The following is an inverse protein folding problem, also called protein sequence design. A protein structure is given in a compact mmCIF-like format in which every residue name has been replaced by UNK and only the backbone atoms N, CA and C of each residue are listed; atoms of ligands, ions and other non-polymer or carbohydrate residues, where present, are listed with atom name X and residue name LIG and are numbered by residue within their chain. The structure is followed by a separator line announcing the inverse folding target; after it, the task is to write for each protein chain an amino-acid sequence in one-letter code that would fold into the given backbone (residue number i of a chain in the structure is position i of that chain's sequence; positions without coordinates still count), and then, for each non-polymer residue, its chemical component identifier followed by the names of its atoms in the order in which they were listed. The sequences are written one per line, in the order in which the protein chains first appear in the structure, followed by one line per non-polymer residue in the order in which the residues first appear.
data_IF_485227958084
#
_entry.id   IF_485227958084
#
_cell.length_a   1.000
_cell.length_b   1.000
_cell.length_c   1.000
_cell.angle_alpha   90.00
_cell.angle_beta   90.00
_cell.angle_gamma   90.00
#
_symmetry.space_group_name_H-M   'P 1'
#
loop_
_entity.id
_entity.type
_entity.pdbx_description
1 polymer ?
#
# COMPACT_ATOMS: atom_id res chain seq x y z
N UNK A 1 -13.17 6.57 24.56
CA UNK A 1 -11.72 6.18 23.55
C UNK A 1 -12.12 4.46 23.35
N UNK A 2 -12.63 4.27 21.91
CA UNK A 2 -13.06 3.64 21.57
C UNK A 2 -12.31 1.98 21.73
N UNK A 3 -12.48 1.49 22.09
CA UNK A 3 -12.21 -0.45 21.85
C UNK A 3 -12.38 -1.07 20.44
N UNK A 4 -13.00 -0.22 19.89
CA UNK A 4 -13.62 -1.13 18.16
C UNK A 4 -12.53 -0.92 17.66
N UNK A 5 -11.26 0.03 17.11
CA UNK A 5 -10.22 -0.12 16.20
C UNK A 5 -9.39 -1.69 16.28
N UNK A 6 -9.71 -2.08 18.09
CA UNK A 6 -8.81 -3.31 18.17
C UNK A 6 -9.66 -4.81 18.07
N UNK A 7 -10.86 -4.29 17.61
CA UNK A 7 -11.76 -6.06 17.29
C UNK A 7 -11.88 -6.18 15.98
N UNK A 8 -11.58 -5.40 14.84
CA UNK A 8 -11.74 -5.52 13.53
C UNK A 8 -10.52 -6.45 12.96
N UNK A 9 -8.88 -5.69 14.20
CA UNK A 9 -7.92 -6.83 14.00
C UNK A 9 -7.84 -8.30 14.92
N UNK A 10 -8.58 -8.49 15.48
CA UNK A 10 -8.62 -9.83 15.98
C UNK A 10 -9.50 -10.79 16.02
N UNK A 11 -9.98 -10.21 14.34
CA UNK A 11 -11.38 -11.80 13.95
C UNK A 11 -10.63 -12.19 12.51
N UNK A 12 -9.62 -11.39 12.15
CA UNK A 12 -8.76 -12.17 11.20
C UNK A 12 -8.00 -13.24 11.97
N UNK A 13 -8.38 -14.77 12.22
CA UNK A 13 -7.41 -15.40 12.17
C UNK A 13 -6.21 -15.31 11.66
N UNK A 14 -5.13 -15.37 12.18
CA UNK A 14 -3.60 -15.09 11.67
C UNK A 14 -4.06 -16.43 11.14
N UNK A 15 -4.45 -16.22 9.41
CA UNK A 15 -4.69 -17.38 8.42
C UNK A 15 -3.06 -17.36 8.02
N UNK A 16 -1.76 -17.77 8.68
CA UNK A 16 -0.33 -18.02 8.50
C UNK A 16 -1.13 -18.52 7.21
N UNK A 17 -0.14 -17.47 5.96
CA UNK A 17 -0.72 -18.02 4.38
C UNK A 17 0.20 -19.33 4.36
N UNK A 18 -0.20 -20.12 3.86
CA UNK A 18 0.55 -21.50 3.43
C UNK A 18 0.81 -21.64 2.21
N UNK A 19 1.84 -21.48 1.79
CA UNK A 19 2.86 -21.60 0.33
C UNK A 19 2.71 -23.16 0.15
N UNK A 20 2.19 -23.54 -0.99
CA UNK A 20 2.65 -24.52 -2.07
C UNK A 20 4.20 -23.93 -2.49
N UNK A 21 4.81 -25.51 -3.20
CA UNK A 21 5.97 -25.42 -3.49
C UNK A 21 6.09 -24.15 -4.48
N UNK A 22 4.73 -24.46 -5.31
CA UNK A 22 4.83 -23.59 -6.70
C UNK A 22 4.45 -22.26 -6.39
N UNK A 23 4.24 -21.74 -5.44
CA UNK A 23 3.94 -20.51 -4.82
C UNK A 23 5.35 -19.67 -4.49
N UNK A 24 5.85 -20.71 -4.30
CA UNK A 24 7.58 -20.41 -3.57
C UNK A 24 8.20 -19.96 -4.72
N UNK A 25 8.46 -21.25 -5.79
CA UNK A 25 8.92 -21.08 -6.85
C UNK A 25 8.43 -19.22 -7.71
N UNK A 26 7.37 -19.05 -7.55
CA UNK A 26 6.85 -17.83 -8.22
C UNK A 26 7.43 -16.29 -7.50
N UNK A 27 7.46 -16.40 -6.57
CA UNK A 27 7.66 -15.44 -5.52
C UNK A 27 8.92 -15.50 -5.03
N UNK A 28 10.09 -16.46 -5.44
CA UNK A 28 11.43 -16.04 -4.78
C UNK A 28 12.11 -16.44 -5.89
N UNK A 29 12.04 -17.05 -6.95
CA UNK A 29 12.26 -17.23 -8.63
C UNK A 29 13.08 -18.54 -8.25
N UNK A 30 12.96 -19.16 -7.08
CA UNK A 30 14.17 -20.24 -7.17
C UNK A 30 13.32 -21.72 -7.10
N UNK A 31 13.90 -21.96 -8.31
CA UNK A 31 13.14 -23.83 -8.70
C UNK A 31 12.72 -24.76 -7.75
N UNK A 32 11.45 -25.20 -7.65
CA UNK A 32 11.12 -25.77 -7.12
C UNK A 32 11.85 -27.21 -6.22
N UNK A 33 12.19 -28.12 -7.67
CA UNK A 33 13.74 -29.32 -7.24
C UNK A 33 15.04 -28.30 -6.57
N UNK A 34 15.55 -27.14 -7.07
CA UNK A 34 16.60 -26.74 -6.09
C UNK A 34 16.11 -26.34 -4.64
N UNK A 35 15.10 -25.91 -4.26
CA UNK A 35 14.39 -25.91 -3.04
C UNK A 35 14.36 -27.13 -2.23
N UNK A 36 13.47 -28.35 -3.10
CA UNK A 36 13.95 -29.64 -2.56
C UNK A 36 15.14 -30.28 -2.32
N UNK A 37 16.24 -29.66 -3.30
CA UNK A 37 17.59 -30.30 -2.84
C UNK A 37 17.93 -29.53 -1.29
N UNK A 38 18.04 -28.29 -1.09
CA UNK A 38 18.14 -27.50 -0.43
C UNK A 38 17.77 -27.38 1.27
N UNK A 39 16.18 -28.28 1.05
CA UNK A 39 15.98 -28.90 2.32
C UNK A 39 16.52 -29.72 2.78
N UNK A 40 16.47 -30.74 1.93
CA UNK A 40 16.91 -32.27 2.39
C UNK A 40 18.78 -31.98 2.25
N UNK A 41 19.45 -31.27 2.12
CA UNK A 41 21.42 -31.01 1.98
C UNK A 41 21.45 -30.54 3.14
N UNK A 42 20.70 -29.37 3.22
CA UNK A 42 21.15 -28.25 4.16
C UNK A 42 20.31 -27.70 5.04
N UNK A 43 19.32 -28.39 5.13
CA UNK A 43 18.52 -27.89 6.27
C UNK A 43 17.75 -26.93 6.56
N UNK A 44 17.78 -26.03 5.49
CA UNK A 44 17.67 -24.53 5.64
C UNK A 44 16.05 -24.39 5.47
N UNK A 45 15.11 -25.07 5.40
CA UNK A 45 13.63 -25.38 5.80
C UNK A 45 13.28 -26.51 6.38
N UNK A 46 12.35 -26.48 6.93
CA UNK A 46 11.44 -27.72 7.89
C UNK A 46 9.95 -26.97 7.11
N UNK A 47 9.61 -27.71 6.56
CA UNK A 47 8.13 -26.95 5.72
C UNK A 47 7.24 -27.73 6.77
N UNK A 48 6.17 -27.71 6.97
CA UNK A 48 4.76 -28.39 7.79
C UNK A 48 4.28 -29.12 6.35
N UNK A 49 3.20 -30.60 6.54
CA UNK A 49 3.29 -31.59 5.49
C UNK A 49 1.68 -31.16 6.02
N UNK A 50 1.13 -31.65 5.03
CA UNK A 50 -0.55 -32.16 5.07
C UNK A 50 -0.44 -33.28 5.65
N UNK A 51 -2.17 -33.66 5.63
CA UNK A 51 -2.20 -34.85 5.97
C UNK A 51 -2.01 -36.15 4.19
N UNK A 52 -2.15 -35.55 3.26
CA UNK A 52 -1.88 -35.89 2.22
C UNK A 52 -0.24 -35.67 1.35
N UNK A 53 0.56 -35.40 2.90
CA UNK A 53 2.38 -34.96 2.51
C UNK A 53 2.72 -34.41 1.55
N UNK A 54 1.46 -33.12 1.27
CA UNK A 54 1.79 -31.84 0.31
C UNK A 54 2.80 -31.15 1.69
N UNK A 55 3.75 -30.31 1.16
CA UNK A 55 4.72 -29.43 1.54
C UNK A 55 4.31 -28.15 1.84
N UNK A 56 3.78 -27.51 2.80
CA UNK A 56 3.64 -26.56 3.09
C UNK A 56 4.40 -25.32 4.01
N UNK A 57 4.36 -23.88 3.12
CA UNK A 57 5.41 -23.37 3.82
C UNK A 57 4.89 -21.89 4.07
N UNK A 58 5.32 -21.35 5.30
CA UNK A 58 5.42 -20.50 6.48
C UNK A 58 5.56 -19.11 5.67
N UNK A 59 5.10 -18.20 6.00
CA UNK A 59 5.74 -16.34 5.89
C UNK A 59 6.88 -16.62 6.14
N UNK A 60 7.54 -17.73 7.14
CA UNK A 60 8.61 -16.55 7.51
C UNK A 60 9.21 -18.08 6.67
N UNK A 61 9.55 -18.59 5.87
CA UNK A 61 9.97 -19.98 5.21
C UNK A 61 10.06 -18.87 3.99
N UNK A 62 8.96 -18.27 3.57
CA UNK A 62 9.23 -17.33 2.20
C UNK A 62 9.78 -16.37 2.34
N UNK A 63 9.88 -15.44 3.50
CA UNK A 63 11.03 -14.29 3.98
C UNK A 63 12.42 -15.12 4.05
N UNK A 64 12.60 -16.08 4.88
CA UNK A 64 14.12 -16.77 4.11
C UNK A 64 14.65 -16.97 3.56
N UNK A 65 13.75 -17.94 2.19
CA UNK A 65 14.26 -17.47 0.77
C UNK A 65 14.08 -16.52 0.33
N UNK A 66 13.16 -15.72 0.46
CA UNK A 66 13.54 -14.44 -0.61
C UNK A 66 15.16 -14.23 -0.12
N UNK A 67 15.86 -13.62 1.03
CA UNK A 67 16.92 -13.16 1.87
C UNK A 67 17.96 -14.13 1.04
N UNK A 68 17.95 -15.67 0.91
CA UNK A 68 18.81 -16.76 0.61
C UNK A 68 18.83 -16.23 -0.73
N UNK A 69 17.86 -16.29 -1.42
CA UNK A 69 17.43 -15.90 -2.91
C UNK A 69 18.54 -14.79 -3.35
N UNK A 70 18.36 -13.26 -2.75
CA UNK A 70 19.20 -12.57 -2.96
C UNK A 70 20.86 -12.62 -2.41
N UNK A 71 20.83 -13.24 -1.54
CA UNK A 71 22.53 -13.62 -1.58
C UNK A 71 23.05 -14.66 -2.12
N UNK A 72 22.34 -15.25 -2.63
CA UNK A 72 23.23 -16.31 -3.81
C UNK A 72 23.18 -15.42 -5.36
N UNK A 73 21.89 -14.65 -5.31
CA UNK A 73 21.91 -13.70 -6.62
C UNK A 73 23.26 -13.09 -6.75
N UNK A 74 23.81 -12.80 -5.11
CA UNK A 74 25.13 -12.11 -5.10
C UNK A 74 26.75 -12.43 -4.75
N UNK A 75 26.13 -13.70 -5.11
CA UNK A 75 27.19 -14.36 -5.26
C UNK A 75 28.09 -15.40 -4.03
N UNK A 76 26.92 -15.65 -3.17
CA UNK A 76 27.04 -16.58 -1.85
C UNK A 76 27.02 -17.64 -1.81
N UNK A 77 27.30 -18.29 -1.76
CA UNK A 77 27.06 -20.07 -2.32
C UNK A 77 26.59 -20.84 -1.04
N UNK A 78 24.78 -21.52 -1.47
CA UNK A 78 24.28 -22.01 -0.49
C UNK A 78 24.48 -22.72 0.78
N UNK A 79 26.18 -23.26 0.30
CA UNK A 79 26.79 -24.14 1.54
C UNK A 79 26.85 -23.29 2.68
N UNK A 80 27.48 -21.48 2.09
CA UNK A 80 27.90 -20.94 3.30
C UNK A 80 26.74 -20.63 3.96
N UNK A 81 25.80 -20.33 3.07
CA UNK A 81 24.54 -19.83 3.95
C UNK A 81 23.74 -20.20 4.99
N UNK A 82 23.91 -21.47 4.58
CA UNK A 82 23.40 -22.50 5.13
C UNK A 82 24.13 -23.02 6.49
N UNK A 83 25.26 -22.74 6.72
CA UNK A 83 26.33 -22.04 8.14
C UNK A 83 25.98 -21.25 8.65
N UNK A 84 25.39 -19.67 8.20
CA UNK A 84 24.90 -18.63 9.36
C UNK A 84 23.77 -18.50 9.91
N UNK A 85 23.92 -17.73 11.18
CA UNK A 85 22.92 -17.48 11.79
C UNK A 85 22.23 -16.28 10.86
N UNK A 86 21.13 -16.33 11.66
CA UNK A 86 19.90 -15.17 11.13
C UNK A 86 20.38 -14.02 10.75
N UNK A 87 21.22 -13.28 12.09
CA UNK A 87 22.05 -12.09 12.01
C UNK A 87 22.76 -11.67 11.18
N UNK A 88 23.43 -12.83 10.78
CA UNK A 88 24.51 -12.74 9.77
C UNK A 88 23.75 -12.86 8.40
N UNK A 89 22.72 -13.33 8.38
CA UNK A 89 21.49 -13.41 7.10
C UNK A 89 21.70 -11.93 6.85
N UNK A 90 20.88 -11.53 7.99
CA UNK A 90 19.92 -10.26 7.81
C UNK A 90 21.01 -9.07 7.89
N UNK A 91 22.38 -8.93 8.29
CA UNK A 91 23.57 -8.11 8.06
C UNK A 91 23.65 -8.22 6.60
N UNK A 92 24.17 -9.30 6.39
CA UNK A 92 24.67 -9.39 4.93
C UNK A 92 23.62 -8.90 3.73
N UNK A 93 22.30 -9.85 3.68
CA UNK A 93 21.26 -9.33 2.82
C UNK A 93 21.13 -7.47 2.90
N UNK A 94 21.20 -6.65 4.07
CA UNK A 94 21.37 -5.48 4.08
C UNK A 94 22.70 -4.99 3.83
N UNK A 95 23.92 -5.17 3.74
CA UNK A 95 24.86 -5.02 2.85
C UNK A 95 24.46 -5.16 1.61
N UNK A 96 24.33 -6.40 0.77
CA UNK A 96 24.08 -6.58 -0.33
C UNK A 96 23.35 -4.86 -1.04
N UNK A 97 21.72 -4.73 -0.16
CA UNK A 97 20.99 -3.79 -0.54
C UNK A 97 21.42 -2.30 -0.51
N UNK A 98 22.31 -2.09 0.78
CA UNK A 98 23.07 -0.73 1.04
C UNK A 98 24.11 -0.59 -0.36
N UNK A 99 24.80 -1.50 -0.81
CA UNK A 99 26.12 -1.54 -1.80
C UNK A 99 25.31 -1.42 -2.97
N UNK A 100 24.30 -1.42 -3.54
CA UNK A 100 23.74 -0.75 -4.92
C UNK A 100 23.92 0.55 -4.67
N UNK A 101 24.49 1.47 -5.28
CA UNK A 101 23.92 2.46 -5.96
C UNK A 101 22.36 2.54 -6.51
N UNK A 102 21.80 2.61 -6.07
CA UNK A 102 20.01 2.82 -6.08
C UNK A 102 19.62 4.00 -5.12
N UNK A 103 19.38 5.09 -5.48
CA UNK A 103 19.31 6.13 -4.93
C UNK A 103 18.58 5.89 -3.22
N UNK A 104 19.96 6.09 -2.29
CA UNK A 104 20.09 6.04 -1.04
C UNK A 104 18.51 6.70 -0.12
N UNK A 105 17.62 7.14 -0.81
CA UNK A 105 16.19 7.57 -0.36
C UNK A 105 15.48 6.43 0.51
N UNK A 106 14.83 5.27 -0.38
CA UNK A 106 14.20 4.05 0.25
C UNK A 106 15.23 3.39 1.12
N UNK A 107 16.47 3.03 0.81
CA UNK A 107 16.78 2.49 2.02
C UNK A 107 17.18 3.40 3.52
N UNK A 108 17.29 4.60 3.41
CA UNK A 108 17.29 5.53 4.48
C UNK A 108 16.14 4.96 5.13
N UNK A 109 14.64 5.27 4.44
CA UNK A 109 13.37 5.01 4.92
C UNK A 109 12.92 4.01 5.31
N UNK A 110 13.63 2.93 4.88
CA UNK A 110 13.29 1.23 5.35
C UNK A 110 14.33 1.10 7.02
N UNK A 111 15.66 1.97 7.34
CA UNK A 111 16.34 2.25 8.25
C UNK A 111 15.32 2.78 9.00
N UNK A 112 14.68 4.03 8.84
CA UNK A 112 13.95 4.56 9.88
C UNK A 112 12.83 3.74 10.32
N UNK A 113 11.92 3.11 9.16
CA UNK A 113 11.21 2.86 9.54
C UNK A 113 11.57 1.36 10.33
N UNK A 114 12.53 0.40 10.28
CA UNK A 114 13.01 -0.42 11.20
C UNK A 114 13.42 -0.31 12.89
N UNK A 115 14.21 1.10 12.69
CA UNK A 115 14.28 1.75 13.91
C UNK A 115 13.52 2.52 14.75
N UNK A 116 12.12 2.79 14.04
CA UNK A 116 11.32 3.51 14.40
C UNK A 116 11.91 4.66 14.76
N UNK A 117 12.44 5.66 13.81
CA UNK A 117 13.12 6.76 13.71
C UNK A 117 12.79 7.88 12.98
N UNK A 118 11.94 8.57 13.46
CA UNK A 118 11.01 9.97 13.06
C UNK A 118 11.68 11.03 12.58
N UNK A 119 13.01 11.07 13.52
CA UNK A 119 14.02 11.95 12.74
C UNK A 119 14.58 11.73 11.26
N UNK A 120 15.18 10.71 10.97
CA UNK A 120 15.63 10.01 10.15
C UNK A 120 14.59 10.04 8.67
N UNK A 121 13.44 9.47 9.43
CA UNK A 121 12.30 9.52 8.45
C UNK A 121 12.19 10.73 7.47
N UNK A 122 11.73 11.89 8.39
CA UNK A 122 11.46 12.73 8.13
C UNK A 122 12.13 14.15 7.22
N UNK A 123 13.54 13.97 7.54
CA UNK A 123 14.46 14.69 7.31
C UNK A 123 15.10 13.94 6.17
N UNK A 124 15.09 12.47 5.48
CA UNK A 124 15.41 11.96 4.54
C UNK A 124 14.03 12.34 3.35
N UNK A 125 12.40 12.02 3.44
CA UNK A 125 11.59 12.46 2.95
C UNK A 125 11.50 14.15 2.36
N UNK A 126 11.70 15.29 3.41
CA UNK A 126 12.06 16.32 3.36
C UNK A 126 13.06 16.48 2.18
N UNK A 127 13.84 16.21 2.03
CA UNK A 127 15.19 16.25 1.05
C UNK A 127 14.49 16.02 -0.50
N UNK A 128 13.90 14.68 -0.48
CA UNK A 128 12.91 14.12 -1.65
C UNK A 128 12.30 15.26 -1.99
N UNK A 129 11.52 15.81 -1.16
CA UNK A 129 10.13 16.65 -1.59
C UNK A 129 10.89 18.28 -1.79
N UNK A 130 11.96 18.41 -1.58
CA UNK A 130 12.64 20.02 -1.75
C UNK A 130 13.44 19.67 -3.36
N UNK A 131 13.89 18.59 -3.80
CA UNK A 131 14.48 18.71 -4.52
C UNK A 131 13.08 18.52 -6.05
N UNK A 132 12.03 17.53 -5.60
CA UNK A 132 10.94 17.16 -7.03
C UNK A 132 9.78 17.16 -6.49
N UNK A 133 9.67 17.90 -5.74
CA UNK A 133 8.62 18.24 -4.87
C UNK A 133 7.27 16.79 -4.57
N UNK A 134 6.09 17.30 -3.81
CA UNK A 134 5.55 16.22 -3.72
C UNK A 134 5.09 15.37 -4.48
N UNK A 135 4.30 15.56 -5.27
CA UNK A 135 3.74 14.71 -6.79
C UNK A 135 4.51 13.95 -7.11
N UNK A 136 5.76 13.86 -7.53
CA UNK A 136 7.21 13.31 -8.07
C UNK A 136 7.52 12.17 -6.76
N UNK A 137 7.77 13.19 -5.81
CA UNK A 137 8.18 11.77 -4.85
C UNK A 137 7.02 10.91 -4.02
N UNK A 138 5.88 11.69 -4.12
CA UNK A 138 4.98 9.96 -4.19
C UNK A 138 4.79 8.72 -5.03
N UNK A 139 4.79 9.94 -6.58
CA UNK A 139 4.70 8.76 -7.55
C UNK A 139 5.53 7.50 -7.71
N UNK A 140 7.04 8.26 -7.37
CA UNK A 140 8.69 7.56 -7.80
C UNK A 140 9.56 6.95 -6.31
N UNK A 141 8.69 7.50 -5.15
CA UNK A 141 9.15 6.84 -3.87
C UNK A 141 8.45 6.50 -3.17
N UNK A 142 7.54 7.07 -2.62
CA UNK A 142 6.42 7.05 -1.74
C UNK A 142 5.37 5.72 -2.03
N UNK A 143 5.08 5.43 -3.25
CA UNK A 143 3.87 4.58 -3.51
C UNK A 143 4.78 3.41 -3.44
N UNK A 144 6.44 3.09 -4.42
CA UNK A 144 7.10 1.95 -3.76
C UNK A 144 7.26 1.20 -2.95
N UNK A 145 7.77 2.14 -1.94
CA UNK A 145 7.91 1.86 -0.58
C UNK A 145 6.61 1.28 0.47
N UNK A 146 5.28 2.34 -0.03
CA UNK A 146 4.14 1.80 0.67
C UNK A 146 3.79 -0.02 0.08
N UNK A 147 4.48 -0.15 -1.31
CA UNK A 147 4.14 -1.56 -1.88
C UNK A 147 5.49 -2.61 -0.90
N UNK A 148 6.28 -2.10 -0.79
CA UNK A 148 7.32 -2.76 -0.33
C UNK A 148 7.59 -3.36 1.17
N UNK A 149 6.52 -1.71 2.07
CA UNK A 149 6.02 -1.88 3.32
C UNK A 149 4.94 -2.84 3.38
N UNK A 150 4.09 -3.06 2.24
CA UNK A 150 2.57 -4.39 2.75
C UNK A 150 3.47 -5.47 2.17
N UNK A 151 4.33 -5.65 1.44
CA UNK A 151 5.07 -7.41 1.17
C UNK A 151 5.74 -7.53 2.67
N UNK A 152 6.77 -6.69 3.18
CA UNK A 152 7.44 -6.74 4.65
C UNK A 152 6.36 -7.03 5.33
N UNK A 153 5.15 -6.79 5.74
CA UNK A 153 4.04 -6.78 6.35
C UNK A 153 3.86 -8.06 6.23
N UNK A 154 3.24 -8.83 5.15
CA UNK A 154 3.14 -9.76 5.05
C UNK A 154 3.98 -11.01 5.56
N UNK A 155 4.85 -10.44 5.11
CA UNK A 155 6.18 -11.60 5.37
C UNK A 155 6.60 -11.81 6.50
N UNK A 156 5.54 -10.92 7.47
CA UNK A 156 5.67 -10.28 9.17
C UNK A 156 7.55 -10.18 9.69
N UNK A 157 8.33 -9.40 8.32
CA UNK A 157 9.58 -8.46 8.06
C UNK A 157 9.37 -7.75 9.28
N UNK A 158 8.09 -6.91 9.20
CA UNK A 158 7.80 -5.84 10.43
C UNK A 158 6.76 -5.92 11.29
N UNK A 159 6.45 -5.19 12.44
CA UNK A 159 5.38 -5.35 13.30
C UNK A 159 3.92 -4.31 12.67
N UNK A 160 3.54 -4.54 12.77
CA UNK A 160 2.18 -3.52 12.60
C UNK A 160 2.14 -2.40 13.24
N UNK A 161 3.06 -2.19 14.72
CA UNK A 161 3.47 -1.11 14.70
C UNK A 161 4.36 -0.44 13.95
N UNK A 162 5.24 -0.54 13.61
CA UNK A 162 6.18 -0.11 12.48
C UNK A 162 5.82 0.47 11.28
N UNK A 163 4.71 -0.50 11.44
CA UNK A 163 3.97 -0.24 9.78
C UNK A 163 2.98 0.97 10.28
N UNK A 164 1.84 1.21 11.40
CA UNK A 164 1.44 2.19 11.67
C UNK A 164 2.03 3.19 11.78
N UNK A 165 3.49 3.39 12.58
CA UNK A 165 4.51 4.38 13.05
C UNK A 165 4.72 5.06 11.83
N UNK A 166 4.79 4.58 10.56
CA UNK A 166 5.55 4.99 9.01
C UNK A 166 4.54 5.67 8.46
N UNK A 167 2.95 5.06 8.07
CA UNK A 167 1.94 5.11 7.59
C UNK A 167 1.29 6.60 8.22
N UNK A 168 1.80 6.51 9.38
CA UNK A 168 1.38 8.07 10.36
C UNK A 168 2.05 9.23 10.11
N UNK A 169 3.22 8.99 10.00
CA UNK A 169 4.15 9.96 9.78
C UNK A 169 3.95 10.68 7.95
N UNK A 170 3.40 9.40 7.27
CA UNK A 170 3.70 9.60 5.57
C UNK A 170 2.20 10.65 5.80
N UNK A 171 1.01 10.66 6.25
CA UNK A 171 -0.28 11.01 6.83
C UNK A 171 0.20 12.35 7.28
N UNK A 172 1.00 12.49 8.62
CA UNK A 172 1.39 13.40 8.53
C UNK A 172 1.85 14.53 7.80
N UNK A 173 2.80 14.34 6.97
CA UNK A 173 3.47 14.61 5.94
C UNK A 173 2.66 15.50 4.82
N UNK A 174 1.69 14.69 4.34
CA UNK A 174 0.98 14.87 3.14
C UNK A 174 -0.22 16.29 3.98
N UNK A 175 -0.58 15.66 4.79
CA UNK A 175 -1.31 17.20 5.44
C UNK A 175 -1.17 18.44 5.71
N UNK A 176 0.16 18.25 6.00
CA UNK A 176 1.17 19.66 6.19
C UNK A 176 1.10 20.46 4.60
N UNK A 177 1.69 19.81 3.83
CA UNK A 177 1.44 20.08 2.34
C UNK A 177 0.19 20.30 1.85
N UNK A 178 -0.80 19.97 2.30
CA UNK A 178 -2.19 20.30 2.15
C UNK A 178 -2.55 21.78 2.87
N UNK A 179 -2.12 21.75 4.08
CA UNK A 179 -2.08 22.73 4.27
C UNK A 179 -1.50 23.99 4.28
N UNK A 180 -0.47 23.48 3.86
CA UNK A 180 0.27 25.24 3.05
C UNK A 180 -0.29 25.56 1.90
N UNK A 181 -1.36 25.25 1.30
CA UNK A 181 -1.89 25.61 0.01
C UNK A 181 -3.29 26.16 0.23
N UNK A 182 -3.24 27.38 -0.79
CA UNK A 182 -4.22 28.61 -0.55
C UNK A 182 -5.27 27.57 -1.13
N UNK A 183 -6.73 27.88 -0.06
CA UNK A 183 -7.71 27.46 -0.63
C UNK A 183 -8.45 28.55 -1.39
N UNK A 184 -8.77 27.96 -2.84
CA UNK A 184 -9.07 28.64 -3.67
C UNK A 184 -9.89 29.77 -3.93
N UNK A 185 -10.61 30.77 -4.22
CA UNK A 185 -11.05 31.99 -3.86
C UNK A 185 -12.96 31.34 -4.32
N UNK A 186 -13.01 30.72 -6.03
CA UNK A 186 -14.17 29.84 -6.34
C UNK A 186 -14.35 28.67 -5.46
N UNK A 187 -15.22 28.66 -5.08
CA UNK A 187 -15.70 27.70 -3.86
C UNK A 187 -17.12 26.79 -4.77
N UNK A 188 -17.33 27.59 -5.74
CA UNK A 188 -18.62 26.75 -6.43
C UNK A 188 -17.97 25.38 -6.92
N UNK A 189 -19.29 24.00 -6.37
CA UNK A 189 -19.32 23.03 -7.46
C UNK A 189 -17.74 22.19 -6.88
N UNK A 190 -17.35 22.16 -5.55
CA UNK A 190 -16.27 21.54 -4.99
C UNK A 190 -16.00 19.89 -5.96
N UNK A 191 -14.62 19.46 -5.42
CA UNK A 191 -14.42 17.98 -5.21
C UNK A 191 -14.88 17.61 -4.02
N UNK A 192 -15.68 16.55 -3.90
CA UNK A 192 -15.42 15.55 -2.59
C UNK A 192 -14.87 14.69 -2.81
N UNK A 193 -13.98 14.56 -1.49
CA UNK A 193 -13.11 13.06 -1.49
C UNK A 193 -13.41 12.27 -0.23
N UNK A 194 -14.01 11.00 -0.28
CA UNK A 194 -14.07 9.96 0.88
C UNK A 194 -13.54 8.74 0.52
N UNK A 195 -13.35 8.27 1.89
CA UNK A 195 -13.42 6.33 2.12
C UNK A 195 -15.09 6.04 2.56
N UNK A 196 -15.35 4.70 1.91
CA UNK A 196 -15.93 4.53 2.03
C UNK A 196 -16.32 4.10 3.55
N UNK A 197 -17.45 2.98 4.32
CA UNK A 197 -17.44 2.53 5.29
C UNK A 197 -16.80 1.46 5.58
N UNK A 198 -16.02 1.61 6.40
CA UNK A 198 -15.10 1.08 6.97
C UNK A 198 -13.55 0.25 6.03
N UNK A 199 -13.17 1.11 5.24
CA UNK A 199 -12.19 1.58 4.52
C UNK A 199 -11.55 3.27 5.40
N UNK A 200 -10.21 2.80 5.81
CA UNK A 200 -9.31 3.57 7.00
C UNK A 200 -8.13 3.77 5.85
N UNK A 201 -7.74 3.24 4.95
CA UNK A 201 -6.63 3.81 4.01
C UNK A 201 -6.59 4.75 3.22
N UNK A 202 -6.23 6.18 3.70
CA UNK A 202 -6.69 7.37 3.32
C UNK A 202 -5.52 8.16 2.77
N UNK A 203 -4.53 7.73 2.78
CA UNK A 203 -3.12 8.01 2.34
C UNK A 203 -2.62 8.45 0.72
N UNK A 204 -3.89 7.33 -0.33
CA UNK A 204 -3.71 7.69 -1.35
C UNK A 204 -5.19 8.65 -1.88
N UNK A 205 -5.91 8.66 -0.58
CA UNK A 205 -6.97 9.80 -1.02
C UNK A 205 -6.37 11.11 -0.16
N UNK A 206 -5.47 11.22 0.72
CA UNK A 206 -5.03 12.30 0.83
C UNK A 206 -3.93 13.00 -0.05
N UNK A 207 -3.15 12.27 -0.69
CA UNK A 207 -2.60 12.51 -2.06
C UNK A 207 -3.40 13.02 -2.99
N UNK A 208 -4.62 12.57 -3.23
CA UNK A 208 -5.27 13.16 -4.55
C UNK A 208 -5.84 14.46 -4.14
N UNK A 209 -6.68 14.99 -2.66
CA UNK A 209 -6.44 16.12 -2.22
C UNK A 209 -5.74 17.16 -2.07
N UNK A 210 -4.76 16.87 -2.41
CA UNK A 210 -3.38 17.79 -2.44
C UNK A 210 -3.01 18.10 -3.81
N UNK A 211 -3.53 16.95 -4.69
CA UNK A 211 -2.29 17.26 -6.02
C UNK A 211 -4.19 18.54 -6.66
N UNK A 212 -5.27 17.82 -6.33
CA UNK A 212 -6.35 18.85 -6.80
C UNK A 212 -6.31 19.86 -6.45
N UNK A 213 -5.82 20.26 -5.22
CA UNK A 213 -5.75 21.94 -4.22
C UNK A 213 -4.40 22.59 -5.11
N UNK A 214 -3.57 21.78 -5.31
CA UNK A 214 -2.15 22.16 -6.02
C UNK A 214 -2.39 23.09 -7.50
N UNK A 215 -3.73 22.20 -8.15
CA UNK A 215 -4.15 22.64 -9.32
C UNK A 215 -5.21 23.48 -9.39
N UNK A 216 -5.37 24.62 -8.34
CA UNK A 216 -6.45 25.32 -7.72
C UNK A 216 -7.88 24.67 -8.03
N UNK A 217 -7.88 23.72 -7.64
CA UNK A 217 -9.55 22.93 -7.45
C UNK A 217 -9.92 22.99 -6.09
N UNK A 218 -10.79 23.42 -5.49
CA UNK A 218 -11.55 23.93 -4.27
C UNK A 218 -12.09 22.37 -4.50
N UNK A 219 -12.19 21.54 -2.61
CA UNK A 219 -11.73 20.11 -2.10
C UNK A 219 -12.44 20.09 -0.90
N UNK A 220 -13.68 19.22 -1.15
CA UNK A 220 -14.14 18.67 0.64
C UNK A 220 -13.86 17.16 0.62
N UNK A 221 -13.04 17.24 1.51
CA UNK A 221 -12.51 16.12 2.44
C UNK A 221 -12.96 15.88 3.31
N UNK A 222 -13.96 14.45 3.50
CA UNK A 222 -14.78 13.94 4.50
C UNK A 222 -14.47 12.70 5.14
N UNK A 223 -12.84 12.49 4.76
CA UNK A 223 -12.17 11.43 5.42
C UNK A 223 -12.76 9.89 5.36
N UNK A 224 -12.14 9.63 6.62
CA UNK A 224 -12.45 7.77 6.45
C UNK A 224 -13.81 7.83 6.68
N UNK A 225 -14.10 6.62 6.41
CA UNK A 225 -15.20 5.07 6.90
C UNK A 225 -16.53 6.31 7.00
N UNK A 226 -16.99 6.80 5.99
CA UNK A 226 -18.46 7.79 5.69
C UNK A 226 -19.15 6.75 5.16
N UNK A 227 -20.05 6.98 6.33
CA UNK A 227 -21.71 5.93 5.85
C UNK A 227 -22.33 6.23 4.61
N UNK A 228 -23.16 5.83 4.10
CA UNK A 228 -23.58 5.50 2.49
C UNK A 228 -24.68 7.14 2.80
N UNK A 229 -25.50 6.98 3.58
CA UNK A 229 -26.41 8.10 4.01
C UNK A 229 -26.21 9.07 4.30
N UNK A 230 -24.65 9.33 5.40
CA UNK A 230 -24.15 10.51 5.41
C UNK A 230 -23.67 11.18 3.79
N UNK A 231 -22.54 10.49 3.03
CA UNK A 231 -22.67 10.36 1.65
C UNK A 231 -23.35 11.25 0.77
N UNK A 232 -24.13 10.76 0.98
CA UNK A 232 -25.96 11.00 -0.11
C UNK A 232 -26.60 12.89 0.77
N UNK A 233 -26.58 12.57 1.63
CA UNK A 233 -26.84 14.39 2.64
C UNK A 233 -25.60 14.91 2.53
N UNK A 234 -24.83 14.74 1.83
CA UNK A 234 -23.38 15.85 1.48
C UNK A 234 -23.57 16.42 0.20
N UNK A 235 -23.85 15.40 -0.47
CA UNK A 235 -24.05 15.05 -1.97
C UNK A 235 -25.12 16.20 -2.23
N UNK A 236 -26.57 15.79 -1.73
CA UNK A 236 -27.37 17.09 -2.02
C UNK A 236 -27.35 18.64 -1.33
N UNK A 237 -26.65 18.59 -0.37
CA UNK A 237 -26.21 19.76 0.14
C UNK A 237 -25.31 20.96 -0.28
N UNK A 238 -24.20 20.29 -0.83
CA UNK A 238 -23.36 20.00 -1.59
C UNK A 238 -23.34 20.67 -2.33
N UNK A 239 -23.52 19.63 -3.43
CA UNK A 239 -23.61 19.80 -4.79
C UNK A 239 -22.55 19.54 -5.81
N UNK A 240 -21.40 18.44 -5.42
CA UNK A 240 -20.37 18.49 -5.81
C UNK A 240 -19.99 18.48 -7.83
N UNK A 241 -19.21 18.73 -7.96
CA UNK A 241 -19.11 18.16 -9.78
C UNK A 241 -18.16 16.74 -9.80
N UNK A 242 -17.67 16.82 -8.89
CA UNK A 242 -16.83 15.42 -8.77
C UNK A 242 -17.13 14.61 -7.45
N UNK A 243 -16.84 13.08 -7.32
CA UNK A 243 -16.85 12.66 -5.95
C UNK A 243 -15.50 11.40 -6.58
N UNK A 244 -14.17 11.69 -5.50
CA UNK A 244 -12.97 10.69 -5.42
C UNK A 244 -13.33 9.75 -4.05
N UNK A 245 -13.21 8.72 -4.89
CA UNK A 245 -12.97 7.50 -3.00
C UNK A 245 -11.84 6.76 -4.12
N UNK A 246 -11.14 6.40 -3.12
CA UNK A 246 -10.19 4.74 -2.86
C UNK A 246 -11.20 3.55 -2.09
N UNK A 247 -10.10 2.35 -2.88
CA UNK A 247 -10.73 1.31 -2.20
C UNK A 247 -9.60 0.23 -2.38
N UNK A 248 -9.08 -0.24 -1.16
CA UNK A 248 -8.19 -0.91 -0.71
C UNK A 248 -8.49 -2.33 -0.03
N UNK A 249 -9.09 -1.97 0.66
CA UNK A 249 -9.79 -3.25 1.96
C UNK A 249 -10.16 -3.87 0.47
N UNK A 250 -10.02 -5.24 1.15
CA UNK A 250 -10.58 -6.31 0.39
C UNK A 250 -12.12 -6.34 0.41
N UNK A 251 -13.23 -6.34 -0.20
CA UNK A 251 -14.44 -6.18 -0.67
C UNK A 251 -15.13 -7.13 -1.77
N UNK A 252 -16.11 -7.92 -1.14
CA UNK A 252 -17.15 -8.64 -2.45
C UNK A 252 -17.49 -7.49 -3.71
N UNK A 253 -17.12 -8.04 -4.61
CA UNK A 253 -17.35 -7.48 -5.83
C UNK A 253 -18.20 -7.18 -6.63
N UNK A 254 -19.48 -8.09 -5.53
CA UNK A 254 -20.97 -7.52 -6.12
C UNK A 254 -21.66 -6.68 -5.62
N UNK A 255 -20.28 -6.09 -3.85
CA UNK A 255 -21.06 -5.29 -2.88
C UNK A 255 -20.64 -3.77 -4.16
N UNK A 256 -19.47 -3.55 -3.86
CA UNK A 256 -18.97 -2.74 -5.04
C UNK A 256 -19.35 -2.38 -6.33
N UNK A 257 -19.67 -2.74 -7.04
CA UNK A 257 -20.50 -3.05 -8.05
C UNK A 257 -22.05 -2.24 -8.04
N UNK A 258 -22.77 -2.77 -6.90
CA UNK A 258 -24.22 -2.36 -6.69
C UNK A 258 -24.32 -0.90 -5.93
N UNK A 259 -22.59 -0.54 -5.16
CA UNK A 259 -22.61 0.58 -4.66
C UNK A 259 -22.47 1.54 -5.20
N UNK A 260 -21.66 1.45 -6.79
CA UNK A 260 -21.54 2.55 -7.44
C UNK A 260 -22.46 2.64 -8.90
N UNK A 261 -23.45 1.34 -9.15
CA UNK A 261 -24.67 1.23 -9.65
C UNK A 261 -25.25 2.75 -8.37
N UNK A 262 -25.76 2.28 -7.18
CA UNK A 262 -26.95 3.08 -6.50
C UNK A 262 -26.32 4.67 -6.26
N UNK A 263 -24.87 4.57 -6.40
CA UNK A 263 -24.70 5.82 -6.09
C UNK A 263 -24.75 6.71 -7.63
N UNK A 264 -24.57 6.15 -8.59
CA UNK A 264 -25.15 6.60 -9.95
C UNK A 264 -26.55 7.21 -10.04
N UNK A 265 -27.38 6.14 -9.93
CA UNK A 265 -28.15 6.70 -9.35
C UNK A 265 -28.98 7.62 -8.70
N UNK A 266 -28.16 8.10 -7.30
CA UNK A 266 -28.55 8.83 -6.30
C UNK A 266 -27.93 10.29 -6.90
N UNK A 267 -26.40 10.32 -7.57
CA UNK A 267 -26.32 11.37 -7.71
C UNK A 267 -25.98 11.81 -9.55
N UNK A 268 -26.84 12.16 -10.15
CA UNK A 268 -26.72 11.45 -11.46
C UNK A 268 -25.70 12.49 -12.34
N UNK A 269 -26.37 13.85 -11.59
CA UNK A 269 -25.27 15.30 -11.98
C UNK A 269 -23.98 15.26 -11.71
N UNK A 270 -23.03 14.09 -10.63
CA UNK A 270 -22.09 14.18 -10.22
C UNK A 270 -20.35 13.08 -10.99
N UNK A 271 -19.83 13.87 -11.41
CA UNK A 271 -18.85 12.77 -11.79
C UNK A 271 -18.37 11.56 -10.88
N UNK A 272 -18.44 10.73 -11.07
CA UNK A 272 -17.33 9.54 -10.02
C UNK A 272 -16.07 8.59 -10.54
N UNK A 273 -15.68 9.26 -9.45
CA UNK A 273 -13.88 8.78 -9.83
C UNK A 273 -13.85 7.73 -8.58
N UNK A 274 -12.97 6.87 -8.83
CA UNK A 274 -12.22 5.61 -7.97
C UNK A 274 -11.10 5.25 -8.50
N UNK A 275 -10.18 5.03 -7.08
CA UNK A 275 -8.94 4.32 -7.28
C UNK A 275 -8.88 3.15 -6.77
N UNK A 276 -7.66 2.64 -6.20
CA UNK A 276 -7.22 1.55 -5.54
C UNK A 276 -7.10 0.18 -6.03
N UNK A 277 -6.67 -0.58 -5.37
CA UNK A 277 -6.47 -2.03 -5.95
C UNK A 277 -8.01 -2.61 -6.35
N UNK A 278 -8.89 -2.57 -5.69
CA UNK A 278 -10.32 -3.03 -5.80
C UNK A 278 -10.74 -2.82 -7.11
N UNK A 279 -10.49 -1.43 -7.17
CA UNK A 279 -11.16 -0.80 -8.22
C UNK A 279 -10.75 -1.60 -9.83
N UNK A 280 -8.97 -1.44 -9.68
CA UNK A 280 -8.50 -1.97 -10.86
C UNK A 280 -8.37 -3.50 -11.20
N UNK A 281 -8.82 -4.35 -10.08
CA UNK A 281 -9.38 -5.57 -9.90
C UNK A 281 -10.49 -5.55 -10.95
N UNK A 282 -11.23 -5.04 -10.89
CA UNK A 282 -12.85 -5.01 -11.14
C UNK A 282 -13.23 -3.92 -12.35
N UNK A 283 -11.89 -3.10 -13.12
CA UNK A 283 -12.34 -1.98 -13.89
C UNK A 283 -13.22 -2.37 -14.88
N UNK A 284 -13.09 -3.57 -15.70
CA UNK A 284 -14.34 -3.91 -16.85
C UNK A 284 -15.54 -3.42 -16.58
N UNK A 285 -16.33 -4.16 -15.08
CA UNK A 285 -17.04 -4.41 -14.51
C UNK A 285 -17.93 -3.34 -14.22
N UNK A 286 -17.22 -1.76 -13.65
CA UNK A 286 -17.29 -0.61 -12.83
C UNK A 286 -17.31 0.41 -13.71
N UNK A 287 -16.80 0.03 -15.18
CA UNK A 287 -16.43 1.47 -15.86
C UNK A 287 -17.57 1.95 -16.50
N UNK A 288 -18.78 1.39 -16.66
CA UNK A 288 -20.19 1.67 -16.87
C UNK A 288 -20.70 3.14 -15.62
N UNK A 289 -20.28 2.77 -13.99
CA UNK A 289 -20.76 3.54 -13.12
C UNK A 289 -19.49 4.81 -12.90
N UNK A 290 -18.48 4.42 -13.17
CA UNK A 290 -17.14 4.97 -12.05
C UNK A 290 -16.07 5.07 -12.83
N UNK A 291 -15.09 6.27 -13.09
CA UNK A 291 -14.57 6.25 -14.01
C UNK A 291 -12.88 6.30 -13.26
N UNK A 292 -12.25 5.10 -13.39
CA UNK A 292 -11.27 4.43 -12.67
C UNK A 292 -9.84 5.60 -12.36
N UNK A 293 -8.77 5.70 -11.74
CA UNK A 293 -8.26 6.47 -11.68
C UNK A 293 -6.80 6.01 -11.76
N UNK A 294 -6.24 5.96 -12.66
CA UNK A 294 -5.25 5.18 -13.19
C UNK A 294 -3.18 5.75 -12.91
N UNK A 295 -3.89 7.15 -12.42
CA UNK A 295 -2.58 7.46 -12.79
C UNK A 295 -3.17 9.33 -12.03
N UNK A 296 -2.00 10.26 -11.79
CA UNK A 296 -1.96 11.38 -11.10
C UNK A 296 -2.54 12.16 -12.54
N UNK A 297 -2.00 12.24 -13.26
CA UNK A 297 -2.32 12.72 -15.26
C UNK A 297 -3.62 12.24 -15.45
N UNK A 298 -3.73 10.78 -15.37
CA UNK A 298 -5.68 10.58 -15.42
C UNK A 298 -6.48 11.37 -14.60
N UNK A 299 -6.37 11.53 -13.81
CA UNK A 299 -7.65 12.13 -12.69
C UNK A 299 -7.57 13.45 -13.33
N UNK A 300 -6.21 14.75 -13.09
CA UNK A 300 -6.02 15.44 -13.89
C UNK A 300 -6.48 16.39 -14.91
N UNK A 301 -6.30 14.66 -15.73
CA UNK A 301 -6.86 15.05 -17.25
C UNK A 301 -8.17 15.48 -17.25
N UNK A 302 -9.34 15.15 -16.76
CA UNK A 302 -10.70 15.31 -16.49
C UNK A 302 -11.14 16.41 -16.38
N UNK A 303 -9.88 17.39 -15.32
CA UNK A 303 -10.76 18.91 -14.83
C UNK A 303 -9.55 19.65 -15.21
N UNK A 304 -8.64 19.30 -15.82
CA UNK A 304 -8.15 20.64 -16.77
C UNK A 304 -7.71 20.49 -18.16
N UNK A 305 -8.35 21.43 -19.22
CA UNK A 305 -8.72 21.43 -20.33
C UNK A 305 -7.47 22.16 -20.77
#
# INVERSE_FOLDING_TARGET
MNKVCILLFTKLSIIMAEYKIKDIETLTGIKAHTIRIWEKRYSILIPDRTETHIRMYSDQDLSSLLNISLLNKNGHKISHIAEWDKDKINRLVWDIKMSRNVDFTEEKLILALLQTDEQLFSETLQVVIDEKGLIRTFSEDLMPFLERIGVMWLVNSISAAQEHFISNLIRQKIISEIDKQEIPADKSHPIMLYLPEHDWHEIGLLFYQYLLRNKGFHTVYLGQSLPYDSLLNCIQRIQPKAIISSWLTAIDKTFIINYFKQLKKDAPNTMLFAGGSQINLHSFELSEYVTEIKSSDSLLSHFVK
#
